data_IF_219052713796
#
_entry.id   IF_219052713796
#
_cell.length_a   1.000
_cell.length_b   1.000
_cell.length_c   1.000
_cell.angle_alpha   90.00
_cell.angle_beta   90.00
_cell.angle_gamma   90.00
#
_symmetry.space_group_name_H-M   'P 1'
#
loop_
_entity.id
_entity.type
_entity.pdbx_description
1 polymer ?
#
# COMPACT_ATOMS: atom_id res chain seq x y z
N UNK A 1 -5.65 -24.73 -17.26
CA UNK A 1 -4.96 -24.58 -15.87
C UNK A 1 -5.95 -24.19 -14.50
N UNK A 2 -5.49 -25.30 -13.63
CA UNK A 2 -6.53 -25.06 -11.90
C UNK A 2 -5.80 -23.84 -11.49
N UNK A 3 -6.85 -23.30 -11.24
CA UNK A 3 -6.95 -22.08 -9.99
C UNK A 3 -5.28 -21.34 -9.12
N UNK A 4 -5.31 -23.30 -8.43
CA UNK A 4 -3.57 -22.81 -7.89
C UNK A 4 -2.85 -22.92 -8.72
N UNK A 5 -2.50 -23.81 -9.75
CA UNK A 5 -1.59 -23.14 -10.76
C UNK A 5 -1.62 -21.92 -11.22
N UNK A 6 -2.78 -21.00 -11.32
CA UNK A 6 -2.44 -19.54 -11.49
C UNK A 6 -1.92 -18.79 -10.23
N UNK A 7 -2.23 -19.33 -9.64
CA UNK A 7 -1.75 -18.45 -7.93
C UNK A 7 -0.41 -18.68 -7.65
N UNK A 8 -0.09 -20.04 -8.28
CA UNK A 8 1.65 -19.98 -7.47
C UNK A 8 2.61 -19.96 -9.20
N UNK A 9 1.71 -19.51 -10.03
CA UNK A 9 2.61 -19.11 -11.03
C UNK A 9 3.00 -17.55 -11.54
N UNK A 10 1.35 -16.67 -10.95
CA UNK A 10 1.46 -15.55 -11.10
C UNK A 10 2.46 -14.89 -9.45
N UNK A 11 2.24 -15.61 -8.61
CA UNK A 11 3.37 -15.33 -7.19
C UNK A 11 4.87 -15.69 -7.65
N UNK A 12 5.65 -16.72 -8.17
CA UNK A 12 6.54 -17.06 -8.47
C UNK A 12 7.01 -16.10 -9.55
N UNK A 13 6.66 -14.98 -10.51
CA UNK A 13 6.74 -14.26 -11.09
C UNK A 13 6.64 -13.09 -10.46
N UNK A 14 5.90 -12.30 -9.54
CA UNK A 14 5.30 -11.15 -9.47
C UNK A 14 6.46 -10.87 -7.95
N UNK A 15 6.45 -11.78 -6.94
CA UNK A 15 7.24 -11.80 -5.87
C UNK A 15 8.73 -11.48 -6.42
N UNK A 16 9.45 -12.61 -7.03
CA UNK A 16 11.21 -11.97 -7.58
C UNK A 16 11.01 -10.95 -8.39
N UNK A 17 10.29 -10.42 -9.30
CA UNK A 17 10.37 -8.87 -9.94
C UNK A 17 10.36 -8.02 -8.37
N UNK A 18 9.45 -8.00 -7.84
CA UNK A 18 9.33 -6.85 -6.67
C UNK A 18 10.30 -7.12 -6.08
N UNK A 19 11.12 -7.78 -5.77
CA UNK A 19 12.03 -8.48 -5.01
C UNK A 19 13.74 -7.86 -5.58
N UNK A 20 13.55 -7.75 -7.09
CA UNK A 20 14.66 -7.75 -7.54
C UNK A 20 14.59 -6.00 -7.62
N UNK A 21 13.52 -5.13 -7.75
CA UNK A 21 13.20 -3.76 -8.14
C UNK A 21 13.76 -3.12 -6.57
N UNK A 22 12.86 -3.89 -5.65
CA UNK A 22 13.46 -3.34 -4.00
C UNK A 22 15.34 -3.00 -3.92
N UNK A 23 15.60 -4.06 -4.39
CA UNK A 23 17.13 -4.52 -4.07
C UNK A 23 17.97 -3.51 -5.41
N UNK A 24 17.30 -3.28 -6.37
CA UNK A 24 17.79 -1.81 -7.54
C UNK A 24 18.11 -1.06 -6.75
N UNK A 25 16.98 -0.54 -6.09
CA UNK A 25 16.13 1.35 -5.55
C UNK A 25 16.85 1.81 -6.76
N UNK A 26 16.53 2.89 -6.44
CA UNK A 26 16.81 4.35 -7.47
C UNK A 26 15.79 4.09 -8.27
N UNK A 27 16.09 4.77 -9.73
CA UNK A 27 15.07 4.65 -11.22
C UNK A 27 14.48 3.03 -11.16
N UNK A 28 15.38 2.02 -11.23
CA UNK A 28 14.55 1.21 -11.36
C UNK A 28 13.16 0.81 -10.22
N UNK A 29 13.22 1.24 -9.02
CA UNK A 29 12.62 0.79 -8.04
C UNK A 29 11.58 2.26 -8.41
N UNK A 30 11.74 3.28 -8.67
CA UNK A 30 10.58 4.37 -9.02
C UNK A 30 9.88 4.08 -9.65
N UNK A 31 10.38 4.09 -11.19
CA UNK A 31 9.67 2.66 -12.36
C UNK A 31 8.65 2.65 -12.21
N UNK A 32 8.89 1.31 -11.07
CA UNK A 32 8.63 0.18 -10.83
C UNK A 32 7.23 0.44 -9.73
N UNK A 33 7.34 1.52 -8.84
CA UNK A 33 6.48 1.63 -8.34
C UNK A 33 5.19 2.44 -8.92
N UNK A 34 5.65 3.28 -10.14
CA UNK A 34 5.06 4.00 -10.49
C UNK A 34 4.32 3.29 -11.45
N UNK A 35 4.33 1.96 -11.99
CA UNK A 35 3.65 1.22 -12.80
C UNK A 35 2.59 0.82 -12.02
N UNK A 36 2.96 0.32 -10.82
CA UNK A 36 2.09 -0.01 -9.71
C UNK A 36 1.33 0.87 -9.27
N UNK A 37 1.87 2.14 -9.35
CA UNK A 37 0.31 2.97 -8.83
C UNK A 37 -0.71 3.20 -9.67
N UNK A 38 -0.08 3.51 -11.14
CA UNK A 38 -0.83 3.55 -12.09
C UNK A 38 -1.93 2.69 -12.38
N UNK A 39 -1.61 1.13 -12.11
CA UNK A 39 -2.29 0.35 -11.85
C UNK A 39 -3.50 -0.05 -10.90
N UNK A 40 -2.82 0.45 -9.77
CA UNK A 40 -3.61 0.24 -8.43
C UNK A 40 -5.21 1.97 -8.43
N UNK A 41 -4.19 3.16 -8.99
CA UNK A 41 -5.18 3.95 -9.30
C UNK A 41 -6.49 3.66 -10.56
N UNK A 42 -5.99 3.09 -11.41
CA UNK A 42 -7.10 2.67 -12.47
C UNK A 42 -8.17 1.49 -11.75
N UNK A 43 -7.55 0.02 -10.86
CA UNK A 43 -8.50 -0.51 -10.19
C UNK A 43 -9.49 0.05 -9.11
N UNK A 44 -8.92 1.71 -8.69
CA UNK A 44 -9.29 2.15 -7.83
C UNK A 44 -10.70 2.97 -8.23
N UNK A 45 -9.92 3.50 -9.57
CA UNK A 45 -11.13 4.65 -10.51
C UNK A 45 -12.22 3.46 -10.81
N UNK A 46 -12.10 1.86 -11.21
CA UNK A 46 -13.05 1.55 -11.76
C UNK A 46 -13.99 0.96 -10.71
N UNK A 47 -13.60 0.78 -9.25
CA UNK A 47 -14.26 0.86 -7.84
C UNK A 47 -15.25 1.80 -8.10
N UNK A 48 -14.57 2.89 -7.84
CA UNK A 48 -15.36 4.25 -7.87
C UNK A 48 -16.45 4.39 -8.82
N UNK A 49 -15.98 4.46 -10.55
CA UNK A 49 -17.33 4.15 -11.57
C UNK A 49 -17.99 3.44 -10.91
N UNK A 50 -18.39 1.89 -10.49
CA UNK A 50 -18.84 1.13 -10.54
C UNK A 50 -19.81 1.54 -9.20
N UNK A 51 -19.37 2.64 -7.95
CA UNK A 51 -20.27 2.85 -7.56
C UNK A 51 -20.63 4.04 -8.10
N UNK A 52 -21.12 4.45 -8.96
CA UNK A 52 -21.88 5.90 -9.80
C UNK A 52 -21.31 7.18 -9.36
N UNK A 53 -19.86 7.23 -9.57
CA UNK A 53 -18.44 8.21 -9.32
C UNK A 53 -17.97 8.42 -10.22
N UNK A 54 -17.94 8.98 -11.78
CA UNK A 54 -16.44 8.72 -12.76
C UNK A 54 -15.52 9.22 -12.35
N UNK A 55 -14.20 8.96 -12.62
CA UNK A 55 -12.99 9.70 -11.91
C UNK A 55 -12.76 10.61 -13.19
N UNK A 56 -11.45 10.64 -13.22
CA UNK A 56 -11.02 11.81 -14.62
C UNK A 56 -9.58 10.77 -14.57
N UNK A 57 -10.02 9.70 -15.05
CA UNK A 57 -9.05 8.43 -15.60
C UNK A 57 -7.68 8.53 -16.32
N UNK A 58 -8.08 9.83 -16.91
CA UNK A 58 -7.07 10.43 -18.36
C UNK A 58 -6.09 11.03 -17.74
N UNK A 59 -6.19 11.62 -16.41
CA UNK A 59 -5.74 12.35 -15.71
C UNK A 59 -4.92 11.69 -14.11
N UNK A 60 -6.03 11.34 -13.79
CA UNK A 60 -5.39 10.59 -12.39
C UNK A 60 -4.73 9.69 -12.55
N UNK A 61 -4.58 8.67 -13.25
CA UNK A 61 -3.99 7.09 -13.78
C UNK A 61 -2.01 8.08 -13.58
N UNK A 62 -2.18 8.99 -14.61
CA UNK A 62 -0.65 9.51 -15.23
C UNK A 62 -0.08 10.45 -13.67
N UNK A 63 -1.19 10.60 -13.45
CA UNK A 63 -0.63 11.29 -12.05
C UNK A 63 -0.14 10.68 -10.85
N UNK A 64 -1.01 9.28 -10.37
CA UNK A 64 -0.71 8.43 -9.67
C UNK A 64 0.48 7.43 -10.00
N UNK A 65 0.88 7.49 -11.21
CA UNK A 65 2.30 6.58 -11.70
C UNK A 65 3.49 7.90 -11.54
N UNK A 66 3.33 9.12 -11.42
CA UNK A 66 4.14 10.35 -11.65
C UNK A 66 4.01 10.38 -10.28
N UNK A 67 4.21 10.34 -9.04
CA UNK A 67 3.94 10.57 -7.91
C UNK A 67 5.71 9.86 -7.44
N UNK A 68 5.66 8.63 -7.70
CA UNK A 68 6.83 7.84 -7.26
C UNK A 68 8.03 8.13 -7.77
N UNK A 69 7.98 8.98 -9.31
CA UNK A 69 9.33 9.58 -10.17
C UNK A 69 9.38 10.92 -9.14
N UNK A 70 8.40 11.43 -8.59
CA UNK A 70 8.91 12.91 -8.15
C UNK A 70 9.21 12.31 -7.02
N UNK A 71 9.24 11.99 -5.84
CA UNK A 71 9.80 11.41 -5.07
C UNK A 71 11.02 10.75 -5.12
N UNK A 72 11.43 10.08 -6.00
CA UNK A 72 12.51 9.58 -6.83
C UNK A 72 13.79 11.14 -7.20
N UNK A 73 12.72 12.37 -8.16
CA UNK A 73 13.56 13.13 -8.49
C UNK A 73 14.11 13.73 -7.46
N UNK A 74 13.34 14.18 -6.50
CA UNK A 74 13.21 15.09 -5.14
C UNK A 74 14.14 14.51 -4.36
N UNK A 75 14.66 12.82 -4.11
CA UNK A 75 15.07 12.00 -3.76
C UNK A 75 17.04 12.65 -4.08
N UNK A 76 17.04 12.55 -5.49
CA UNK A 76 18.50 12.89 -6.03
C UNK A 76 18.82 14.50 -6.51
N UNK A 77 18.02 15.30 -5.53
CA UNK A 77 17.64 16.63 -5.91
C UNK A 77 17.63 17.62 -6.78
N UNK A 78 17.25 16.71 -7.77
CA UNK A 78 16.27 17.42 -9.58
C UNK A 78 15.29 18.71 -8.77
N UNK A 79 14.40 18.55 -7.99
CA UNK A 79 13.83 19.74 -7.35
C UNK A 79 13.03 19.37 -5.67
N UNK A 80 13.10 20.16 -5.55
CA UNK A 80 12.24 20.08 -4.54
C UNK A 80 10.59 20.03 -4.35
N UNK A 81 10.25 19.31 -3.25
CA UNK A 81 8.69 19.80 -3.63
C UNK A 81 8.55 20.73 -2.80
N UNK A 82 6.82 20.79 -3.23
CA UNK A 82 6.64 22.29 -3.07
C UNK A 82 5.27 22.15 -2.96
N UNK A 83 4.50 22.80 -2.53
CA UNK A 83 2.83 23.28 -2.22
C UNK A 83 2.90 23.76 -4.01
N UNK A 84 3.35 24.72 -4.29
CA UNK A 84 2.67 24.51 -5.84
C UNK A 84 3.05 23.23 -6.95
N UNK A 85 3.82 22.30 -6.85
CA UNK A 85 3.49 21.30 -7.46
C UNK A 85 2.19 20.87 -7.30
N UNK A 86 1.75 20.60 -5.90
CA UNK A 86 0.23 20.44 -5.53
C UNK A 86 -1.05 20.94 -6.18
N UNK A 87 -0.46 22.73 -5.81
CA UNK A 87 -1.30 23.32 -6.23
C UNK A 87 -1.80 23.20 -7.99
N UNK A 88 -0.79 23.18 -8.69
CA UNK A 88 -0.64 22.91 -10.01
C UNK A 88 -1.34 21.77 -10.78
N UNK A 89 -1.47 20.25 -9.95
CA UNK A 89 -2.44 19.32 -10.03
C UNK A 89 -3.64 19.66 -9.96
N UNK A 90 -3.59 19.97 -8.68
CA UNK A 90 -5.55 19.97 -8.69
C UNK A 90 -5.81 21.18 -9.24
N UNK A 91 -5.08 22.63 -9.91
CA UNK A 91 -6.02 23.14 -11.18
C UNK A 91 -5.84 22.60 -12.33
N UNK A 92 -5.21 21.60 -12.55
CA UNK A 92 -5.17 20.57 -13.48
C UNK A 92 -6.35 19.82 -13.88
N UNK A 93 -6.85 18.96 -12.46
CA UNK A 93 -7.77 18.57 -11.86
C UNK A 93 -9.41 19.28 -12.18
N UNK A 94 -8.88 20.55 -11.71
CA UNK A 94 -10.33 21.28 -11.71
C UNK A 94 -10.74 21.59 -13.59
N UNK A 95 -9.32 22.01 -13.99
CA UNK A 95 -9.25 22.49 -15.08
C UNK A 95 -10.09 21.32 -16.04
N UNK A 96 -9.54 20.07 -15.90
CA UNK A 96 -10.36 19.00 -16.81
C UNK A 96 -11.56 18.68 -16.59
N UNK A 97 -12.35 18.50 -14.96
CA UNK A 97 -13.25 18.50 -14.88
C UNK A 97 -14.33 19.70 -15.64
N UNK A 98 -13.93 20.98 -15.63
CA UNK A 98 -15.19 21.92 -16.68
C UNK A 98 -15.13 21.64 -17.66
N UNK A 99 -14.15 20.65 -18.45
CA UNK A 99 -14.08 20.37 -19.92
C UNK A 99 -15.07 18.97 -20.00
N UNK A 100 -14.42 18.09 -18.98
CA UNK A 100 -15.42 16.91 -19.48
C UNK A 100 -16.27 16.39 -18.23
N UNK A 101 -17.03 16.78 -17.69
CA UNK A 101 -18.08 16.75 -16.31
C UNK A 101 -18.85 18.08 -16.74
N UNK A 102 -20.52 17.95 -16.90
CA UNK A 102 -21.44 18.89 -16.52
C UNK A 102 -21.91 18.75 -15.17
N UNK A 103 -22.78 19.50 -14.92
CA UNK A 103 -23.15 19.83 -13.65
C UNK A 103 -23.94 18.68 -12.89
N UNK A 104 -24.59 17.97 -14.01
CA UNK A 104 -25.23 16.98 -13.40
C UNK A 104 -24.24 15.43 -13.36
N UNK A 105 -23.17 15.45 -14.06
CA UNK A 105 -22.21 14.35 -13.74
C UNK A 105 -21.07 14.18 -12.42
N UNK A 106 -22.10 15.01 -11.04
CA UNK A 106 -21.37 15.47 -9.79
C UNK A 106 -19.48 15.58 -10.16
N UNK A 107 -19.17 16.60 -10.77
CA UNK A 107 -17.93 17.18 -10.75
C UNK A 107 -17.14 17.52 -9.87
N UNK A 108 -17.49 17.36 -8.52
CA UNK A 108 -17.25 17.27 -7.03
C UNK A 108 -16.78 15.90 -6.34
N UNK A 109 -17.09 15.47 -6.82
CA UNK A 109 -17.27 13.64 -6.60
C UNK A 109 -16.26 13.48 -7.77
N UNK A 110 -16.40 13.72 -9.04
CA UNK A 110 -15.00 13.27 -9.75
C UNK A 110 -13.65 13.93 -9.60
N UNK A 111 -13.83 15.27 -9.22
CA UNK A 111 -12.70 15.59 -8.20
C UNK A 111 -12.17 14.73 -7.49
N UNK A 112 -12.46 14.52 -6.15
CA UNK A 112 -12.51 14.30 -5.25
C UNK A 112 -11.84 12.64 -5.15
N UNK A 113 -12.81 12.00 -5.66
CA UNK A 113 -12.01 10.54 -5.82
C UNK A 113 -10.68 10.40 -6.83
N UNK A 114 -10.72 11.37 -7.91
CA UNK A 114 -9.58 11.80 -8.62
C UNK A 114 -8.06 11.64 -7.62
N UNK A 115 -8.62 12.60 -6.96
CA UNK A 115 -7.30 12.92 -5.74
C UNK A 115 -6.72 12.16 -4.67
N UNK A 116 -8.55 11.56 -4.35
CA UNK A 116 -8.34 10.36 -3.29
C UNK A 116 -7.55 9.19 -3.96
N UNK A 117 -7.33 8.76 -5.53
CA UNK A 117 -7.07 7.93 -6.38
C UNK A 117 -5.45 8.07 -6.15
N UNK A 118 -5.30 9.57 -6.67
CA UNK A 118 -3.73 9.76 -6.39
C UNK A 118 -2.93 10.00 -5.67
N UNK A 119 -3.52 9.94 -4.65
CA UNK A 119 -3.02 10.08 -2.92
C UNK A 119 -2.53 8.51 -2.40
N UNK A 120 -3.78 7.70 -2.24
CA UNK A 120 -4.34 6.65 -2.14
C UNK A 120 -3.20 5.67 -2.87
N UNK A 121 -3.39 5.20 -3.56
CA UNK A 121 -2.02 4.37 -4.40
C UNK A 121 -0.77 5.03 -4.69
N UNK A 122 -0.36 6.31 -5.43
CA UNK A 122 0.71 7.10 -5.81
C UNK A 122 1.15 7.52 -4.57
N UNK A 123 0.86 8.28 -3.57
CA UNK A 123 1.25 8.56 -2.36
C UNK A 123 1.94 7.70 -1.49
N UNK A 124 0.68 6.83 -1.22
CA UNK A 124 0.90 6.20 0.04
C UNK A 124 1.78 4.67 -0.71
N UNK A 125 2.13 4.94 -1.70
CA UNK A 125 3.27 3.77 -2.50
C UNK A 125 4.59 4.40 -2.33
N UNK A 126 4.58 5.52 -2.62
CA UNK A 126 5.82 6.06 -2.53
C UNK A 126 6.72 6.23 -1.24
N UNK A 127 6.01 6.31 -0.38
CA UNK A 127 6.88 5.33 0.38
C UNK A 127 7.76 4.34 0.89
N UNK A 128 7.17 3.42 -0.07
CA UNK A 128 8.05 2.27 -0.61
C UNK A 128 9.48 2.36 -1.09
N UNK A 129 9.36 3.91 -1.86
CA UNK A 129 10.91 4.15 -2.28
C UNK A 129 11.54 5.11 -1.23
N UNK A 130 10.63 5.93 -0.43
CA UNK A 130 11.33 6.55 0.52
C UNK A 130 11.67 5.67 1.77
N UNK A 131 11.55 4.71 2.18
CA UNK A 131 12.17 3.61 3.03
C UNK A 131 13.35 2.97 2.40
N UNK A 132 13.55 2.71 1.30
CA UNK A 132 14.75 1.91 0.27
C UNK A 132 16.21 2.96 0.44
N UNK A 133 15.31 3.97 0.34
CA UNK A 133 16.35 5.26 0.11
C UNK A 133 16.43 6.06 1.62
N UNK A 134 16.17 5.29 2.51
CA UNK A 134 15.78 6.06 4.02
C UNK A 134 17.76 6.83 4.56
N UNK A 135 17.87 7.56 5.07
CA UNK A 135 19.41 7.89 5.48
C UNK A 135 19.60 7.23 6.17
N UNK A 136 18.96 6.27 7.25
CA UNK A 136 19.34 4.81 7.64
C UNK A 136 19.50 3.91 6.93
N UNK A 137 19.55 3.66 5.31
CA UNK A 137 19.69 2.51 5.14
C UNK A 137 20.97 2.60 4.02
N UNK A 138 22.04 2.15 5.36
CA UNK A 138 23.52 2.37 4.30
C UNK A 138 23.75 0.88 3.85
N UNK A 139 23.49 1.16 2.26
CA UNK A 139 23.49 0.87 1.19
C UNK A 139 22.47 -0.75 0.97
N UNK A 140 22.45 -1.13 -0.73
CA UNK A 140 21.14 -1.78 -1.21
C UNK A 140 20.72 -2.93 -0.02
N UNK A 141 21.29 -3.49 0.87
CA UNK A 141 21.16 -4.64 1.60
C UNK A 141 20.38 -4.06 2.61
N UNK A 142 20.86 -2.99 3.22
CA UNK A 142 19.77 -1.84 4.51
C UNK A 142 18.50 -1.66 4.04
N UNK A 143 19.02 -1.09 2.81
CA UNK A 143 17.27 -0.37 2.33
C UNK A 143 16.25 -1.35 1.61
N UNK A 144 16.92 -3.12 1.17
CA UNK A 144 16.06 -3.80 1.28
C UNK A 144 15.71 -4.15 2.03
N UNK A 145 16.11 -4.36 3.24
CA UNK A 145 15.60 -4.80 4.72
C UNK A 145 14.36 -4.11 5.25
N UNK A 146 14.97 -2.51 5.02
CA UNK A 146 13.82 -1.63 5.29
C UNK A 146 12.72 -1.98 5.04
N UNK A 147 12.55 -1.94 3.73
CA UNK A 147 11.22 -2.33 2.72
C UNK A 147 10.47 -3.67 3.01
N UNK A 148 11.54 -4.16 3.17
CA UNK A 148 10.84 -5.69 3.36
C UNK A 148 10.16 -5.98 4.63
N UNK A 149 10.57 -4.91 5.54
CA UNK A 149 10.29 -4.72 6.99
C UNK A 149 8.34 -4.53 7.14
N UNK A 150 8.09 -3.87 6.49
CA UNK A 150 6.60 -3.22 6.60
C UNK A 150 5.73 -5.19 5.69
N UNK A 151 6.32 -5.13 4.57
CA UNK A 151 5.77 -6.32 4.03
C UNK A 151 5.80 -7.68 4.58
N UNK A 152 6.81 -7.90 5.46
CA UNK A 152 7.12 -9.33 6.31
C UNK A 152 5.92 -9.16 7.37
N UNK A 153 5.51 -8.29 7.75
CA UNK A 153 4.83 -7.66 9.32
C UNK A 153 3.50 -8.04 8.64
N UNK A 154 2.97 -7.35 7.28
CA UNK A 154 1.29 -7.35 6.81
C UNK A 154 1.41 -8.90 6.37
N UNK A 155 2.26 -9.37 6.01
CA UNK A 155 2.07 -10.92 5.69
C UNK A 155 1.76 -11.74 7.35
N UNK A 156 2.58 -11.57 7.81
CA UNK A 156 2.39 -12.33 9.14
C UNK A 156 1.22 -11.75 10.11
N UNK A 157 0.68 -9.93 9.81
CA UNK A 157 -0.42 -10.42 10.34
C UNK A 157 -1.95 -10.99 9.53
N UNK A 158 -1.53 -11.12 8.06
CA UNK A 158 -3.14 -11.83 7.95
C UNK A 158 -3.07 -13.25 8.17
N UNK A 159 -1.37 -13.98 7.55
CA UNK A 159 -1.17 -15.44 8.44
C UNK A 159 -1.87 -15.46 9.65
N UNK A 160 -1.49 -14.69 11.12
CA UNK A 160 -1.80 -15.01 12.46
C UNK A 160 -3.11 -14.73 12.25
N UNK A 161 -4.20 -13.77 11.49
CA UNK A 161 -5.56 -13.65 11.77
C UNK A 161 -6.23 -14.85 11.26
N UNK A 162 -5.26 -15.58 9.63
CA UNK A 162 -6.33 -16.14 9.39
C UNK A 162 -6.29 -17.56 10.18
N UNK A 163 -5.50 -18.24 10.50
CA UNK A 163 -5.06 -19.22 11.85
C UNK A 163 -5.85 -18.85 13.02
N UNK A 164 -5.47 -18.28 13.50
CA UNK A 164 -6.22 -18.14 14.79
C UNK A 164 -7.98 -17.45 14.58
N UNK A 165 -8.04 -17.04 13.72
CA UNK A 165 -9.70 -16.58 13.80
C UNK A 165 -10.37 -18.08 13.29
N UNK A 166 -9.64 -18.91 12.49
CA UNK A 166 -10.13 -20.13 11.66
C UNK A 166 -10.34 -20.90 13.12
N UNK A 167 -9.10 -21.13 13.58
CA UNK A 167 -9.31 -21.69 14.89
C UNK A 167 -10.20 -21.76 16.14
N UNK A 168 -10.20 -20.69 16.12
CA UNK A 168 -11.24 -19.60 17.48
C UNK A 168 -12.27 -19.64 17.79
N UNK A 169 -12.61 -19.08 16.29
CA UNK A 169 -13.73 -18.65 15.37
C UNK A 169 -14.22 -17.23 16.72
N UNK A 170 -15.56 -17.16 16.82
CA UNK A 170 -16.11 -15.91 17.57
C UNK A 170 -16.46 -14.73 16.77
N UNK A 171 -17.14 -13.88 17.55
CA UNK A 171 -17.31 -12.36 17.05
C UNK A 171 -17.05 -12.03 15.97
N UNK A 172 -17.67 -11.41 14.81
CA UNK A 172 -17.12 -10.76 14.12
C UNK A 172 -16.54 -9.38 14.04
N UNK A 173 -15.52 -8.98 13.09
CA UNK A 173 -15.15 -7.97 13.50
C UNK A 173 -16.09 -6.57 13.17
N UNK A 174 -16.14 -6.39 11.63
CA UNK A 174 -17.33 -5.51 11.06
C UNK A 174 -17.93 -6.53 10.16
N UNK A 175 -19.07 -7.58 10.12
CA UNK A 175 -19.84 -8.17 9.48
C UNK A 175 -20.41 -7.08 8.10
N UNK A 176 -20.67 -5.56 8.47
CA UNK A 176 -21.12 -5.37 7.23
C UNK A 176 -19.90 -5.17 5.70
N UNK A 177 -18.94 -5.12 5.99
CA UNK A 177 -17.75 -4.91 5.47
C UNK A 177 -16.83 -6.28 4.86
N UNK A 178 -16.40 -6.67 6.07
CA UNK A 178 -15.87 -8.37 5.86
C UNK A 178 -15.91 -9.15 6.88
N UNK A 179 -17.05 -10.20 6.36
CA UNK A 179 -17.76 -11.13 6.96
C UNK A 179 -17.07 -12.58 7.81
N UNK A 180 -16.16 -12.23 6.90
CA UNK A 180 -15.08 -13.23 7.29
C UNK A 180 -14.14 -13.26 8.58
N UNK A 181 -13.91 -12.15 8.89
CA UNK A 181 -12.89 -11.59 10.14
C UNK A 181 -13.71 -11.68 11.13
N UNK A 182 -12.63 -12.23 11.99
CA UNK A 182 -13.55 -12.47 13.78
C UNK A 182 -12.39 -11.30 14.35
N UNK A 183 -12.91 -11.29 15.77
CA UNK A 183 -11.73 -10.16 16.82
C UNK A 183 -11.08 -11.23 17.44
N UNK A 184 -11.01 -13.26 17.36
CA UNK A 184 -10.37 -13.54 17.59
C UNK A 184 -8.93 -13.29 16.49
N UNK A 185 -9.22 -13.51 15.12
CA UNK A 185 -8.40 -13.44 13.94
C UNK A 185 -7.67 -12.09 14.25
N UNK A 186 -7.83 -10.84 14.62
CA UNK A 186 -7.53 -9.43 14.66
C UNK A 186 -6.46 -9.49 15.48
N UNK A 187 -7.19 -10.06 16.62
CA UNK A 187 -5.76 -10.41 18.38
C UNK A 187 -5.08 -11.33 18.02
N UNK A 188 -5.11 -11.99 16.90
CA UNK A 188 -4.28 -13.36 16.56
C UNK A 188 -3.04 -13.16 15.82
N UNK A 189 -3.75 -11.82 14.42
CA UNK A 189 -2.68 -11.14 13.93
C UNK A 189 -1.92 -10.18 14.39
N UNK A 190 -2.48 -8.94 15.58
CA UNK A 190 -1.46 -8.46 16.02
C UNK A 190 -0.48 -9.36 16.92
N UNK A 191 -1.09 -10.30 17.42
CA UNK A 191 0.02 -11.42 18.51
C UNK A 191 1.37 -11.70 17.26
N UNK A 192 0.99 -12.31 16.39
CA UNK A 192 1.78 -12.66 15.29
C UNK A 192 3.06 -11.79 14.96
N UNK A 193 1.72 -10.89 14.36
CA UNK A 193 2.62 -9.61 13.73
C UNK A 193 3.84 -8.98 14.94
N UNK A 194 3.58 -8.79 16.37
CA UNK A 194 4.47 -8.35 17.06
C UNK A 194 5.62 -9.06 17.26
N UNK A 195 5.52 -10.60 17.45
CA UNK A 195 7.07 -11.72 17.55
C UNK A 195 7.40 -11.74 16.12
N UNK A 196 6.84 -11.65 15.06
CA UNK A 196 7.53 -11.40 13.82
C UNK A 196 8.85 -10.06 13.84
N UNK A 197 8.07 -8.94 14.66
CA UNK A 197 8.52 -8.09 14.46
C UNK A 197 9.88 -7.64 15.51
N UNK A 198 9.84 -8.56 16.32
CA UNK A 198 10.70 -8.55 17.06
C UNK A 198 11.80 -9.76 16.81
N UNK A 199 11.48 -10.51 15.94
CA UNK A 199 12.64 -11.76 14.96
C UNK A 199 12.99 -10.94 14.19
N UNK A 200 12.75 -10.05 13.48
CA UNK A 200 12.71 -9.62 12.24
C UNK A 200 13.75 -8.74 12.81
N UNK A 201 13.64 -7.55 13.38
CA UNK A 201 14.69 -6.96 14.15
C UNK A 201 15.75 -7.41 14.81
N UNK A 202 15.87 -8.41 15.04
CA UNK A 202 16.79 -9.61 15.77
C UNK A 202 17.45 -9.72 14.96
N UNK A 203 17.43 -10.68 13.51
CA UNK A 203 17.57 -11.56 12.89
C UNK A 203 17.83 -10.82 11.23
N UNK A 204 17.34 -9.35 11.03
CA UNK A 204 17.10 -8.76 10.12
C UNK A 204 17.75 -7.81 9.91
N UNK A 205 17.12 -6.69 10.57
CA UNK A 205 17.64 -5.19 10.84
C UNK A 205 18.84 -4.85 11.64
N UNK A 206 19.04 -5.41 12.98
CA UNK A 206 20.30 -5.54 13.48
C UNK A 206 21.62 -6.43 12.33
N UNK A 207 21.76 -6.96 12.17
CA UNK A 207 23.09 -7.54 11.57
C UNK A 207 22.76 -7.14 9.92
N UNK A 208 21.62 -6.46 9.64
CA UNK A 208 21.43 -6.21 7.80
C UNK A 208 21.98 -4.74 7.54
N UNK A 209 21.09 -4.06 8.55
CA UNK A 209 20.52 -2.88 8.26
C UNK A 209 22.05 -1.74 9.33
N UNK A 210 22.32 -2.79 10.80
CA UNK A 210 23.05 -2.04 11.59
C UNK A 210 21.50 -1.53 12.97
N UNK A 211 20.71 -1.45 12.48
CA UNK A 211 19.01 -0.59 12.69
C UNK A 211 18.73 -1.43 14.57
N UNK A 212 19.06 -1.21 15.66
CA UNK A 212 18.46 -1.58 16.78
C UNK A 212 16.90 -1.09 17.29
N UNK A 213 16.27 -2.01 17.56
CA UNK A 213 15.13 -1.33 18.27
C UNK A 213 15.07 -1.74 19.92
N UNK A 214 14.29 -1.28 20.75
CA UNK A 214 14.47 -1.06 21.94
C UNK A 214 12.90 -2.63 21.94
N UNK A 215 13.15 -3.12 23.37
CA UNK A 215 12.27 -4.49 23.03
C UNK A 215 10.67 -3.57 23.56
N UNK A 216 10.49 -2.64 24.37
CA UNK A 216 9.26 -1.83 24.09
C UNK A 216 8.77 -1.15 22.71
N UNK A 217 9.85 -0.94 22.31
CA UNK A 217 9.39 -0.33 20.93
C UNK A 217 9.44 -1.19 19.75
N UNK A 218 9.90 -2.11 19.79
CA UNK A 218 9.62 -3.30 18.66
C UNK A 218 8.11 -4.17 19.12
N UNK A 219 7.66 -3.86 20.37
CA UNK A 219 6.58 -4.30 20.80
C UNK A 219 5.33 -3.27 20.12
N UNK A 220 5.58 -1.93 20.44
CA UNK A 220 4.79 -0.80 19.98
C UNK A 220 4.79 -0.90 18.50
N UNK A 221 5.92 -0.95 17.47
CA UNK A 221 5.84 -0.92 16.28
C UNK A 221 5.20 -2.31 16.15
N UNK A 222 5.24 -3.24 16.32
CA UNK A 222 4.84 -4.67 15.69
C UNK A 222 3.28 -3.94 15.48
N UNK A 223 2.71 -3.83 16.80
CA UNK A 223 0.87 -3.28 17.11
C UNK A 223 0.63 -2.74 16.32
N UNK A 224 1.53 -1.01 16.08
CA UNK A 224 0.99 -0.36 15.03
C UNK A 224 0.91 -0.96 13.54
N UNK A 225 2.16 -1.84 13.08
CA UNK A 225 1.52 -2.05 12.03
C UNK A 225 0.39 -3.25 11.87
N UNK A 226 0.24 -3.79 12.62
CA UNK A 226 -0.88 -5.09 12.86
C UNK A 226 -1.99 -3.99 12.73
N UNK A 227 -2.35 -3.20 13.49
CA UNK A 227 -3.34 -2.49 13.32
C UNK A 227 -3.75 -1.68 12.11
N UNK A 228 -2.68 -1.05 11.53
CA UNK A 228 -2.66 -0.27 10.32
C UNK A 228 -2.84 -1.32 9.31
N UNK A 229 -2.11 -2.32 9.23
CA UNK A 229 -2.48 -3.68 7.85
C UNK A 229 -4.37 -4.09 7.85
N UNK A 230 -4.81 -3.97 9.31
CA UNK A 230 -5.74 -4.72 9.55
C UNK A 230 -6.86 -3.79 8.71
N UNK A 231 -6.99 -2.65 9.30
CA UNK A 231 -7.23 -1.21 9.06
C UNK A 231 -7.08 -1.13 7.68
N UNK A 232 -5.95 -1.15 6.78
CA UNK A 232 -5.89 -0.93 5.34
C UNK A 232 -6.90 -1.64 4.77
N UNK A 233 -6.98 -3.46 4.82
CA UNK A 233 -7.78 -4.03 4.36
C UNK A 233 -8.95 -4.27 4.39
N UNK A 234 -9.49 -3.45 5.60
CA UNK A 234 -11.10 -2.88 6.03
C UNK A 234 -11.70 -1.36 5.24
N UNK A 235 -10.34 -0.61 5.05
CA UNK A 235 -10.65 0.12 4.19
C UNK A 235 -10.90 0.04 2.80
N UNK A 236 -10.16 -0.92 2.03
CA UNK A 236 -10.28 -1.02 0.79
C UNK A 236 -11.88 -1.65 0.75
N UNK A 237 -11.44 -2.53 1.69
CA UNK A 237 -13.09 -4.07 1.52
C UNK A 237 -14.16 -3.20 1.99
N UNK A 238 -14.22 -1.82 2.51
CA UNK A 238 -15.32 -1.21 2.75
C UNK A 238 -16.21 -0.30 1.26
N UNK A 239 -14.84 0.38 0.55
CA UNK A 239 -14.89 0.99 -0.51
C UNK A 239 -15.20 -0.13 -1.81
N UNK A 240 -14.97 -1.11 -2.03
CA UNK A 240 -15.39 -1.91 -2.82
C UNK A 240 -17.00 -2.59 -2.18
N UNK A 241 -17.17 -3.09 -1.01
CA UNK A 241 -18.80 -2.65 -0.52
C UNK A 241 -19.74 -1.61 -1.12
N UNK A 242 -19.26 -0.46 -1.14
CA UNK A 242 -20.37 0.50 -1.51
C UNK A 242 -20.68 0.81 -3.09
N UNK A 243 -19.39 -0.28 -3.73
CA UNK A 243 -19.55 -0.04 -5.46
C UNK A 243 -20.30 -1.67 -5.52
N UNK A 244 -20.75 -2.22 -4.52
CA UNK A 244 -21.13 -3.64 -5.16
C UNK A 244 -20.22 -4.63 -5.72
N UNK A 245 -18.96 -4.62 -5.29
CA UNK A 245 -17.96 -5.22 -6.23
C UNK A 245 -16.81 -6.15 -5.09
N UNK A 246 -16.50 -7.27 -5.22
CA UNK A 246 -15.46 -8.44 -4.39
C UNK A 246 -14.14 -7.72 -4.29
N UNK A 247 -13.65 -7.85 -5.55
CA UNK A 247 -12.40 -7.63 -6.23
C UNK A 247 -12.13 -6.41 -7.25
N UNK A 248 -10.72 -5.91 -6.86
CA UNK A 248 -10.75 -4.72 -7.42
C UNK A 248 -10.50 -4.70 -8.34
N UNK A 249 -10.47 -6.00 -9.37
CA UNK A 249 -9.73 -6.04 -10.49
C UNK A 249 -9.66 -7.71 -10.77
N UNK A 250 -9.51 -8.20 -12.11
CA UNK A 250 -8.95 -9.51 -12.07
C UNK A 250 -7.71 -9.78 -12.60
N UNK A 251 -6.94 -8.68 -12.63
CA UNK A 251 -5.68 -8.46 -13.08
C UNK A 251 -4.17 -9.09 -13.22
N UNK A 252 -4.39 -9.91 -12.28
CA UNK A 252 -3.69 -10.78 -11.44
C UNK A 252 -4.33 -12.21 -11.21
N UNK A 253 -3.98 -12.94 -12.10
CA UNK A 253 -4.56 -14.62 -12.70
C UNK A 253 -4.68 -15.25 -11.56
N UNK A 254 -5.94 -15.78 -10.97
CA UNK A 254 -6.06 -16.27 -9.38
C UNK A 254 -5.80 -15.39 -7.98
N UNK A 255 -5.62 -14.29 -8.73
CA UNK A 255 -4.96 -13.38 -7.27
C UNK A 255 -6.08 -12.28 -7.08
N UNK A 256 -6.88 -11.97 -8.15
CA UNK A 256 -8.14 -10.61 -7.91
C UNK A 256 -6.91 -9.83 -8.91
N UNK A 257 -7.01 -8.44 -7.58
CA UNK A 257 -6.80 -6.93 -8.09
C UNK A 257 -4.84 -6.82 -7.54
N UNK A 258 -4.04 -5.55 -8.51
CA UNK A 258 -3.26 -5.22 -8.01
C UNK A 258 -3.39 -4.93 -6.46
N UNK A 259 -4.43 -3.64 -6.47
CA UNK A 259 -4.57 -2.90 -5.03
C UNK A 259 -4.97 -4.32 -4.05
N UNK A 260 -5.96 -5.45 -4.25
CA UNK A 260 -6.00 -6.23 -2.94
C UNK A 260 -4.94 -6.60 -2.44
N UNK A 261 -4.05 -6.49 -3.30
CA UNK A 261 -2.73 -7.19 -2.77
C UNK A 261 -1.59 -5.99 -1.90
N UNK A 262 -2.07 -5.33 -1.72
CA UNK A 262 -1.02 -4.14 -1.49
C UNK A 262 -1.98 -3.29 -0.44
N UNK A 263 -3.33 -3.63 -0.03
CA UNK A 263 -4.11 -2.37 1.23
C UNK A 263 -3.25 -2.60 2.08
N UNK A 264 -3.19 -3.59 2.53
CA UNK A 264 -2.24 -3.29 4.27
C UNK A 264 -0.99 -3.09 4.14
N UNK A 265 -0.14 -3.02 2.65
CA UNK A 265 1.04 -2.40 3.14
C UNK A 265 0.88 -0.58 2.72
N UNK A 266 0.17 -0.11 2.19
CA UNK A 266 -0.21 1.13 2.03
C UNK A 266 -0.51 1.94 3.58
N UNK A 267 -1.07 1.36 4.14
CA UNK A 267 -1.00 1.92 5.52
C UNK A 267 -0.30 1.62 6.32
N UNK A 268 0.60 0.40 6.16
CA UNK A 268 1.79 0.07 7.15
C UNK A 268 3.55 0.63 6.92
N UNK A 269 3.24 1.05 4.72
CA UNK A 269 4.73 1.70 4.88
C UNK A 269 4.90 2.68 5.36
N UNK A 270 3.88 3.73 4.98
CA UNK A 270 4.02 5.34 5.94
C UNK A 270 4.21 5.51 7.38
N UNK A 271 3.76 4.62 7.96
CA UNK A 271 3.79 4.42 9.72
C UNK A 271 5.65 3.90 9.86
N UNK A 272 5.54 3.16 9.05
CA UNK A 272 7.42 2.70 8.81
C UNK A 272 8.13 3.83 8.88
N UNK A 273 7.81 4.41 7.50
CA UNK A 273 8.53 5.74 7.24
C UNK A 273 8.53 6.97 8.63
N UNK A 274 7.72 7.38 8.82
CA UNK A 274 7.12 8.16 10.04
C UNK A 274 7.70 7.77 11.54
N UNK A 275 8.15 6.26 11.93
CA UNK A 275 8.61 5.95 12.81
C UNK A 275 10.33 5.90 13.11
N UNK A 276 10.31 5.89 11.76
CA UNK A 276 12.47 6.06 11.63
C UNK A 276 12.58 7.34 11.71
N UNK A 277 11.77 8.52 10.53
CA UNK A 277 11.74 9.89 10.86
C UNK A 277 11.71 10.62 12.27
N UNK A 278 10.94 10.09 13.54
CA UNK A 278 10.98 10.79 14.33
C UNK A 278 11.74 9.99 15.42
N UNK A 279 12.58 9.66 15.06
CA UNK A 279 13.79 8.80 15.94
C UNK A 279 15.53 9.76 15.80
N UNK A 280 14.81 10.31 14.64
CA UNK A 280 15.87 11.18 14.40
C UNK A 280 16.22 12.33 15.50
#
# INVERSE_FOLDING_TARGET
>A
MSDLAKRILSALIAAPVALIMIYLGGLPLATFLAAVSAGCAWEFYRIAAAGGVEPLDPVGIPLAGAVPLAVYAAGIGLYRPSLVVAAVAMLIILAAVIWTRGPQRRPLGAASVTVMGILYTGGLLSFGYALREHPYAVGDRAGTALVAFPLVLTWASDIGAFFVGRAVGGPKLIPSVSPGKTISGALGGLATTVLVSWLYVRFALRPVALLTMTIPATILFGALISVAAQVGDLAESLLKREANVKDSSHLIPGHGGLLDRLDSLLFAAPLLYYYFWWMR
#
